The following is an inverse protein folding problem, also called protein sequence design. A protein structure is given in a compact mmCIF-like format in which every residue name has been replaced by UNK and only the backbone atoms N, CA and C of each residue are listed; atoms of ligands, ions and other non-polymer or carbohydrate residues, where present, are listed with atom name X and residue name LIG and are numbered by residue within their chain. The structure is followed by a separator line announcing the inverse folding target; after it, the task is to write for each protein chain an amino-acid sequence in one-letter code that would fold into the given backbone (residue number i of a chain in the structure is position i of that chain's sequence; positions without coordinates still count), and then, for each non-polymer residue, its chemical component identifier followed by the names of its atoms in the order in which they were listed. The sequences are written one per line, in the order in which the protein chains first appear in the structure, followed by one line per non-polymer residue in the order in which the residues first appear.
data_IF_633531682511
#
_entry.id   IF_633531682511
#
_cell.length_a   1.000
_cell.length_b   1.000
_cell.length_c   1.000
_cell.angle_alpha   90.00
_cell.angle_beta   90.00
_cell.angle_gamma   90.00
#
_symmetry.space_group_name_H-M   'P 1'
#
loop_
_entity.id
_entity.type
_entity.pdbx_description
1 polymer ?
#
# COMPACT_ATOMS: atom_id res chain seq x y z
N UNK A 1 2.14 0.83 -9.11
CA UNK A 1 1.26 1.86 -8.31
C UNK A 1 1.67 3.26 -7.88
N UNK A 2 2.91 3.66 -7.81
CA UNK A 2 3.14 5.01 -7.96
C UNK A 2 3.20 6.12 -9.16
N UNK A 3 2.94 5.20 -10.19
CA UNK A 3 2.46 5.79 -11.41
C UNK A 3 0.88 6.18 -11.99
N UNK A 4 0.36 5.29 -11.00
CA UNK A 4 -1.46 6.05 -11.04
C UNK A 4 -1.55 7.28 -10.20
N UNK A 5 -0.75 7.45 -8.68
CA UNK A 5 -1.23 8.29 -7.90
C UNK A 5 -0.53 9.60 -8.72
N UNK A 6 0.69 9.55 -9.16
CA UNK A 6 1.43 10.47 -9.63
C UNK A 6 0.57 10.84 -11.06
N UNK A 7 0.14 10.38 -12.14
CA UNK A 7 -0.70 10.50 -12.89
C UNK A 7 -1.90 11.20 -12.41
N UNK A 8 -2.69 10.79 -11.50
CA UNK A 8 -4.05 11.92 -11.00
C UNK A 8 -3.25 13.22 -10.49
N UNK A 9 -2.20 13.34 -9.84
CA UNK A 9 -1.65 14.81 -9.60
C UNK A 9 -0.95 15.53 -10.53
N UNK A 10 -0.09 14.87 -11.31
CA UNK A 10 0.62 15.87 -12.30
C UNK A 10 -0.39 16.16 -13.85
N UNK A 11 -1.59 15.35 -14.24
CA UNK A 11 -2.04 15.41 -15.52
C UNK A 11 -3.39 15.37 -14.84
N UNK A 12 -4.27 14.34 -14.28
CA UNK A 12 -5.65 14.76 -14.06
C UNK A 12 -6.19 15.91 -13.28
N UNK A 13 -5.60 16.07 -12.01
CA UNK A 13 -5.95 17.44 -11.59
C UNK A 13 -5.57 18.57 -12.35
N UNK A 14 -4.72 18.68 -13.11
CA UNK A 14 -4.63 20.13 -13.40
C UNK A 14 -5.02 20.30 -15.22
N UNK A 15 -5.52 19.43 -15.73
CA UNK A 15 -5.59 19.39 -16.83
C UNK A 15 -7.43 19.03 -16.62
N UNK A 16 -7.75 18.30 -16.06
CA UNK A 16 -9.30 18.24 -15.38
C UNK A 16 -10.12 18.38 -14.18
N UNK A 17 -9.35 20.16 -13.46
CA UNK A 17 -10.31 20.36 -12.18
C UNK A 17 -11.36 19.66 -12.10
N UNK A 18 -12.29 20.47 -12.96
CA UNK A 18 -14.29 20.06 -12.65
C UNK A 18 -14.52 18.53 -12.42
N UNK A 19 -14.04 17.92 -13.28
CA UNK A 19 -14.06 16.52 -12.99
C UNK A 19 -13.37 16.14 -11.89
N UNK A 20 -12.35 16.33 -11.39
CA UNK A 20 -11.69 15.91 -10.35
C UNK A 20 -12.50 16.06 -8.91
N UNK A 21 -13.03 17.73 -8.86
CA UNK A 21 -14.24 17.82 -7.97
C UNK A 21 -15.21 17.08 -7.90
N UNK A 22 -16.15 16.79 -9.31
CA UNK A 22 -17.04 16.27 -9.31
C UNK A 22 -16.83 14.67 -9.26
N UNK A 23 -16.10 13.92 -9.18
CA UNK A 23 -15.40 12.26 -9.13
C UNK A 23 -14.69 12.45 -7.45
N UNK A 24 -14.50 13.36 -6.59
CA UNK A 24 -13.80 13.47 -5.48
C UNK A 24 -14.69 12.75 -4.52
N UNK A 25 -16.11 12.36 -4.15
CA UNK A 25 -16.87 12.06 -3.28
C UNK A 25 -16.57 10.03 -3.83
N UNK A 26 -16.64 10.03 -4.50
CA UNK A 26 -16.63 8.61 -5.34
C UNK A 26 -14.84 8.06 -5.00
N UNK A 27 -14.10 8.79 -4.99
CA UNK A 27 -12.88 8.33 -4.27
C UNK A 27 -12.16 8.33 -3.42
N UNK A 28 -12.86 9.04 -2.48
CA UNK A 28 -13.01 9.06 -0.68
C UNK A 28 -13.72 7.74 -0.58
N UNK A 29 -15.09 7.63 -0.84
CA UNK A 29 -15.03 6.07 -0.52
C UNK A 29 -14.55 4.73 -1.15
N UNK A 30 -13.47 5.15 -2.20
CA UNK A 30 -12.86 4.29 -2.67
C UNK A 30 -11.67 3.96 -2.02
N UNK A 31 -11.40 5.18 -1.75
CA UNK A 31 -10.00 4.96 -0.73
C UNK A 31 -10.55 4.32 0.67
N UNK A 32 -11.66 4.82 1.33
CA UNK A 32 -12.16 4.01 2.78
C UNK A 32 -12.21 2.62 2.65
N UNK A 33 -12.71 2.25 1.09
CA UNK A 33 -13.09 0.43 0.97
C UNK A 33 -11.80 -0.08 0.88
N UNK A 34 -10.74 0.61 0.49
CA UNK A 34 -9.66 0.30 -0.55
C UNK A 34 -8.68 -0.43 1.26
N UNK A 35 -8.77 0.78 2.30
CA UNK A 35 -8.18 0.54 3.18
C UNK A 35 -8.76 -0.36 3.87
N UNK A 36 -10.21 -0.68 4.38
CA UNK A 36 -10.44 -1.65 5.08
C UNK A 36 -10.69 -2.93 4.61
N UNK A 37 -10.97 -2.77 3.40
CA UNK A 37 -11.19 -4.38 2.74
C UNK A 37 -9.70 -5.27 2.21
N UNK A 38 -8.51 -4.09 1.94
CA UNK A 38 -7.10 -4.51 1.66
C UNK A 38 -6.74 -5.15 3.04
N UNK A 39 -7.08 -4.81 4.13
CA UNK A 39 -6.77 -4.79 5.55
C UNK A 39 -7.25 -6.35 5.62
N UNK A 40 -8.66 -6.18 5.55
CA UNK A 40 -9.50 -7.37 5.66
C UNK A 40 -8.96 -8.76 5.10
N UNK A 41 -8.75 -8.99 3.98
CA UNK A 41 -7.88 -9.60 2.90
C UNK A 41 -6.46 -9.85 3.17
N UNK A 42 -5.81 -8.96 3.57
CA UNK A 42 -4.62 -9.63 4.13
C UNK A 42 -4.23 -9.71 4.97
N UNK A 43 -5.08 -9.64 6.42
CA UNK A 43 -5.50 -10.63 7.45
C UNK A 43 -5.71 -12.00 7.33
N UNK A 44 -5.91 -12.84 6.43
CA UNK A 44 -6.24 -13.95 6.01
C UNK A 44 -5.56 -14.79 4.81
N UNK A 45 -4.60 -13.97 4.70
CA UNK A 45 -3.59 -14.41 3.72
C UNK A 45 -2.68 -15.51 4.54
N UNK A 46 -3.17 -16.51 4.34
CA UNK A 46 -1.94 -18.03 4.49
C UNK A 46 -0.37 -17.22 3.48
N UNK A 47 -0.28 -17.02 2.20
CA UNK A 47 0.69 -16.74 1.97
C UNK A 47 1.50 -15.37 2.26
N UNK A 48 2.56 -14.77 2.84
CA UNK A 48 3.30 -14.38 2.97
C UNK A 48 3.80 -12.73 1.81
N UNK A 49 3.86 -13.37 0.61
CA UNK A 49 3.94 -12.48 -0.54
C UNK A 49 2.44 -12.06 -0.56
N UNK A 50 1.28 -12.49 -0.59
CA UNK A 50 0.13 -12.21 -1.05
C UNK A 50 -0.61 -10.83 0.26
N UNK A 51 0.38 -11.15 1.58
CA UNK A 51 0.11 -10.29 2.62
C UNK A 51 0.70 -9.36 2.47
N UNK A 52 1.73 -9.43 1.92
CA UNK A 52 2.25 -8.06 1.75
C UNK A 52 2.39 -7.11 0.48
N UNK A 53 1.37 -7.06 -0.60
CA UNK A 53 0.76 -7.64 -1.75
C UNK A 53 -0.82 -6.58 -1.33
N UNK A 54 -1.52 -7.15 -0.57
CA UNK A 54 -3.05 -6.75 -0.02
C UNK A 54 -2.83 -5.20 0.96
N UNK A 55 -1.60 -6.10 1.76
CA UNK A 55 -1.77 -4.58 2.85
C UNK A 55 -1.23 -3.32 2.08
N UNK A 56 -0.73 -3.33 0.96
CA UNK A 56 -0.24 -2.43 0.21
C UNK A 56 -1.31 -1.77 -0.46
N UNK A 57 -1.90 -2.65 -0.98
CA UNK A 57 -4.17 -1.57 -1.49
C UNK A 57 -4.23 -0.98 -0.38
N UNK A 58 -4.33 -1.66 0.77
CA UNK A 58 -4.66 -0.73 2.45
C UNK A 58 -4.35 0.59 2.10
N UNK A 59 -3.01 0.70 1.81
CA UNK A 59 -2.02 1.97 2.06
C UNK A 59 -2.58 3.03 0.94
N UNK A 60 -2.32 2.43 0.01
CA UNK A 60 -3.00 3.01 -1.18
C UNK A 60 -4.63 3.65 -0.96
N UNK A 61 -5.36 3.27 -0.58
CA UNK A 61 -6.42 3.89 -0.20
C UNK A 61 -6.33 4.98 0.92
N UNK A 62 -5.69 5.00 1.76
CA UNK A 62 -4.69 6.27 2.46
C UNK A 62 -4.19 7.45 1.61
N UNK A 63 -3.19 7.08 0.52
CA UNK A 63 -3.02 7.88 -0.50
C UNK A 63 -3.72 8.16 -1.25
N UNK A 64 -4.81 7.78 -1.89
CA UNK A 64 -6.13 8.20 -2.45
C UNK A 64 -6.85 9.19 -1.59
N UNK A 65 -7.22 9.14 -0.06
CA UNK A 65 -8.29 9.75 0.56
C UNK A 65 -7.08 11.62 0.85
N UNK A 66 -5.65 11.15 1.11
CA UNK A 66 -4.81 12.40 1.16
C UNK A 66 -4.83 12.89 -0.05
N UNK A 67 -4.72 12.67 -1.11
CA UNK A 67 -4.80 13.41 -2.75
C UNK A 67 -6.31 13.98 -2.91
N UNK A 68 -7.62 13.07 -2.50
CA UNK A 68 -8.95 13.61 -2.89
C UNK A 68 -9.34 14.41 -1.73
N UNK A 69 -9.19 14.90 -0.67
CA UNK A 69 -9.48 15.56 0.53
C UNK A 69 -9.20 16.75 0.28
N UNK A 70 -8.95 17.41 -1.28
CA UNK A 70 -8.49 18.65 -1.32
C UNK A 70 -8.20 19.61 -0.17
N UNK A 71 -7.19 19.76 0.29
CA UNK A 71 -6.32 20.29 1.37
C UNK A 71 -5.13 20.28 1.28
N UNK A 72 -4.27 21.37 0.73
CA UNK A 72 -2.99 21.14 0.99
C UNK A 72 -2.28 19.87 2.00
N UNK A 73 -2.39 20.09 2.99
CA UNK A 73 -2.08 19.15 3.73
C UNK A 73 -2.03 18.20 3.72
N UNK A 74 -3.32 17.51 3.74
CA UNK A 74 -3.94 16.12 2.74
C UNK A 74 -3.17 15.48 2.11
N UNK A 75 -3.24 16.83 0.75
CA UNK A 75 -2.45 16.11 -0.64
C UNK A 75 -0.49 15.81 -0.17
N UNK A 76 -0.52 17.01 0.88
CA UNK A 76 1.20 16.38 1.12
C UNK A 76 1.19 14.92 1.85
N UNK A 77 0.15 14.95 2.96
CA UNK A 77 0.23 13.35 3.42
C UNK A 77 0.01 12.55 3.08
N UNK A 78 -0.58 12.36 1.51
CA UNK A 78 -0.64 11.73 0.62
C UNK A 78 0.34 11.28 -0.20
N UNK A 79 1.32 12.41 -0.51
CA UNK A 79 2.59 12.46 -1.24
C UNK A 79 3.51 11.49 -0.50
N UNK A 80 3.39 12.02 0.91
CA UNK A 80 4.70 11.42 1.51
C UNK A 80 4.81 9.74 2.14
N UNK A 81 2.85 9.72 2.17
CA UNK A 81 2.64 8.70 2.51
C UNK A 81 2.87 7.64 1.09
N UNK A 82 2.72 8.01 -0.11
CA UNK A 82 3.48 7.65 -1.10
C UNK A 82 4.77 7.20 -0.92
N UNK A 83 5.47 7.62 -0.92
CA UNK A 83 7.08 7.67 -0.80
C UNK A 83 7.25 6.65 0.44
N UNK A 84 6.84 7.00 1.34
CA UNK A 84 7.21 5.62 2.63
C UNK A 84 6.65 4.25 2.28
N UNK A 85 5.39 4.15 1.80
CA UNK A 85 4.68 2.56 1.18
C UNK A 85 5.60 2.35 0.60
N UNK A 86 6.62 3.59 -0.87
CA UNK A 86 7.56 2.54 -1.74
C UNK A 86 8.59 1.94 -1.15
N UNK A 87 9.33 2.72 -0.30
CA UNK A 87 10.19 2.89 0.62
C UNK A 87 10.01 1.46 1.63
N UNK A 88 9.00 1.39 2.49
CA UNK A 88 8.30 0.13 2.89
C UNK A 88 8.01 -1.40 2.30
N UNK A 89 7.25 -1.01 1.48
CA UNK A 89 6.79 -2.14 0.65
C UNK A 89 8.10 -2.73 -0.08
N UNK A 90 9.13 -2.10 -0.98
CA UNK A 90 10.14 -2.56 -1.43
C UNK A 90 11.09 -3.37 -0.63
N UNK A 91 11.41 -2.93 0.99
CA UNK A 91 11.79 -3.28 1.98
C UNK A 91 11.23 -4.77 2.47
N UNK A 92 10.07 -4.89 2.69
CA UNK A 92 8.99 -5.72 3.18
C UNK A 92 9.33 -7.03 1.69
N UNK A 93 9.12 -6.75 0.65
CA UNK A 93 9.18 -7.37 -0.61
C UNK A 93 10.94 -8.61 -0.75
N UNK A 94 11.47 -7.32 -0.01
CA UNK A 94 13.09 -7.71 -0.44
C UNK A 94 13.67 -9.01 1.62
N UNK A 95 12.75 -8.43 1.98
CA UNK A 95 13.36 -9.47 3.66
C UNK A 95 12.19 -10.79 3.35
N UNK A 96 10.94 -10.94 2.71
CA UNK A 96 10.19 -12.12 2.03
C UNK A 96 10.96 -12.96 1.05
N UNK A 97 11.73 -11.85 0.01
CA UNK A 97 12.21 -13.11 -0.59
C UNK A 97 13.67 -13.33 -0.08
N UNK A 98 14.35 -12.51 0.78
CA UNK A 98 14.95 -13.33 1.45
C UNK A 98 14.83 -14.76 2.43
N UNK A 99 13.57 -14.91 2.93
CA UNK A 99 13.18 -16.16 4.07
C UNK A 99 12.92 -17.21 2.92
N UNK A 100 12.40 -16.80 1.82
CA UNK A 100 11.86 -17.44 0.60
C UNK A 100 12.75 -18.35 -0.06
N UNK A 101 14.04 -17.24 -0.69
CA UNK A 101 15.11 -17.98 -0.93
C UNK A 101 15.74 -19.42 -0.46
N UNK A 102 15.68 -19.65 1.44
CA UNK A 102 16.23 -20.28 2.48
C UNK A 102 15.29 -21.26 2.62
N UNK A 103 13.82 -20.90 2.40
CA UNK A 103 12.51 -22.09 2.72
C UNK A 103 12.29 -22.71 1.50
N UNK A 104 12.13 -22.06 0.62
CA UNK A 104 11.38 -22.51 -1.01
C UNK A 104 10.03 -22.57 -0.60
N UNK A 105 9.30 -21.56 0.56
CA UNK A 105 7.73 -21.86 1.14
C UNK A 105 7.50 -20.07 0.83
N UNK A 106 6.21 -20.29 0.63
CA UNK A 106 5.26 -18.59 0.98
C UNK A 106 4.47 -18.88 2.07
N UNK A 107 3.82 -19.84 2.60
CA UNK A 107 3.19 -20.33 3.92
C UNK A 107 3.58 -20.11 5.15
N UNK A 108 2.19 -18.80 5.40
CA UNK A 108 2.90 -18.35 6.48
C UNK A 108 2.83 -19.21 7.81
N UNK A 109 2.44 -20.50 8.00
CA UNK A 109 2.31 -21.16 9.28
C UNK A 109 3.78 -22.49 8.95
N UNK A 110 5.04 -21.82 8.15
CA UNK A 110 5.95 -23.15 7.42
C UNK A 110 7.05 -21.75 8.50
N UNK A 111 6.83 -20.63 8.29
CA UNK A 111 7.65 -19.76 9.02
C UNK A 111 7.44 -19.75 10.87
N UNK A 112 7.28 -20.45 11.42
CA UNK A 112 7.64 -20.60 13.29
C UNK A 112 8.74 -20.37 13.15
N UNK A 113 9.36 -19.89 14.16
CA UNK A 113 10.88 -19.77 14.88
C UNK A 113 11.98 -19.28 14.07
N UNK A 114 11.44 -18.58 13.15
CA UNK A 114 12.19 -17.82 12.33
C UNK A 114 13.26 -16.40 13.54
N UNK A 115 12.74 -16.31 13.95
CA UNK A 115 13.65 -15.07 15.09
C UNK A 115 14.61 -15.73 15.81
N UNK A 116 14.77 -16.78 16.23
CA UNK A 116 15.67 -17.40 16.47
C UNK A 116 16.83 -17.78 15.60
N UNK A 117 16.15 -18.49 14.54
CA UNK A 117 17.34 -18.88 13.29
C UNK A 117 17.92 -17.49 12.78
N UNK A 118 17.31 -16.58 12.78
CA UNK A 118 17.28 -15.29 11.86
C UNK A 118 17.49 -13.64 12.79
N UNK A 119 18.34 -13.66 14.21
CA UNK A 119 17.80 -12.98 15.16
C UNK A 119 17.89 -11.37 14.89
N UNK A 120 18.86 -11.15 13.62
CA UNK A 120 18.78 -9.71 13.08
C UNK A 120 18.21 -9.13 12.35
N UNK A 121 17.13 -10.22 11.75
CA UNK A 121 15.78 -9.76 10.70
C UNK A 121 14.50 -8.98 10.75
N UNK A 122 14.27 -8.60 11.88
CA UNK A 122 13.74 -7.62 12.29
C UNK A 122 14.30 -6.13 12.30
#
# INVERSE_FOLDING_TARGET
LKMGTYGFLRFNLPLFPNAWEYFTPMFLYLGIIGILYGAWVAMVQTDVKKLVAYSSVSHLGFIVLGMFAMTVTSMQGGILQMINHGVSSGALFLAVGMIYERRHTREISEFGGVTRAMPVFS
#
